data_IF_696941192179
#
_entry.id   IF_696941192179
#
_cell.length_a   1.000
_cell.length_b   1.000
_cell.length_c   1.000
_cell.angle_alpha   90.00
_cell.angle_beta   90.00
_cell.angle_gamma   90.00
#
_symmetry.space_group_name_H-M   'P 1'
#
loop_
_entity.id
_entity.type
_entity.pdbx_description
1 polymer ?
#
# COMPACT_ATOMS: atom_id res chain seq x y z
N UNK A 1 20.64 -3.61 -6.82
CA UNK A 1 21.09 -2.67 -5.68
C UNK A 1 20.16 -1.27 -5.57
N UNK A 2 19.38 -1.53 -5.29
CA UNK A 2 17.80 -0.56 -4.99
C UNK A 2 17.44 -0.29 -3.90
N UNK A 3 17.51 -1.71 -3.32
CA UNK A 3 16.80 -1.44 -2.07
C UNK A 3 17.40 -0.59 -0.63
N UNK A 4 18.87 -0.41 -0.30
CA UNK A 4 19.16 0.46 0.59
C UNK A 4 19.11 1.44 0.61
N UNK A 5 18.41 2.30 -0.37
CA UNK A 5 18.53 3.71 -0.82
C UNK A 5 16.72 4.27 -0.09
N UNK A 6 15.89 3.36 -0.42
CA UNK A 6 14.78 2.92 0.25
C UNK A 6 14.33 3.01 1.46
N UNK A 7 15.07 1.76 2.03
CA UNK A 7 15.12 1.47 3.64
C UNK A 7 16.08 2.67 4.47
N UNK A 8 16.69 3.31 3.98
CA UNK A 8 17.46 4.51 4.37
C UNK A 8 16.64 5.89 4.70
N UNK A 9 15.74 6.04 3.54
CA UNK A 9 14.16 7.33 3.91
C UNK A 9 13.48 6.64 4.72
N UNK A 10 12.96 5.07 4.90
CA UNK A 10 11.75 5.03 6.15
C UNK A 10 12.66 5.36 7.51
N UNK A 11 14.16 4.85 7.72
CA UNK A 11 14.84 4.64 8.51
C UNK A 11 14.79 6.01 8.86
N UNK A 12 15.68 6.83 7.95
CA UNK A 12 15.56 8.51 8.83
C UNK A 12 13.96 9.05 9.09
N UNK A 13 13.19 8.30 8.19
CA UNK A 13 11.31 9.05 8.92
C UNK A 13 11.24 8.60 10.27
N UNK A 14 11.69 7.75 10.71
CA UNK A 14 11.51 6.79 11.97
C UNK A 14 12.22 7.47 12.91
N UNK A 15 13.22 7.69 12.43
CA UNK A 15 14.16 8.89 13.82
C UNK A 15 13.87 10.13 13.95
N UNK A 16 13.48 10.37 12.97
CA UNK A 16 12.91 12.57 13.10
C UNK A 16 11.47 12.88 13.08
N UNK A 17 11.02 12.08 13.48
CA UNK A 17 9.20 12.05 13.58
C UNK A 17 8.75 13.37 12.93
N UNK A 18 9.30 14.17 11.50
CA UNK A 18 8.66 14.89 10.80
C UNK A 18 7.90 13.96 9.92
N UNK A 19 6.61 14.42 9.95
CA UNK A 19 5.49 14.38 8.93
C UNK A 19 5.84 14.72 7.51
N UNK A 20 6.02 13.68 6.57
CA UNK A 20 5.98 13.67 5.54
C UNK A 20 5.16 15.20 4.64
N UNK A 21 5.13 16.24 4.45
CA UNK A 21 4.71 17.10 4.12
C UNK A 21 3.79 16.92 2.52
N UNK A 22 2.70 17.69 2.45
CA UNK A 22 1.65 17.30 1.66
C UNK A 22 2.11 17.88 0.14
N UNK A 23 3.13 17.91 0.08
CA UNK A 23 4.11 18.36 -1.28
C UNK A 23 4.77 16.70 -1.94
N UNK A 24 4.08 15.48 -2.00
CA UNK A 24 5.34 14.54 -2.53
C UNK A 24 6.02 14.93 -3.78
N UNK A 25 7.06 14.98 -3.98
CA UNK A 25 8.09 15.02 -5.47
C UNK A 25 7.55 13.71 -5.65
N UNK A 26 7.61 14.05 -7.18
CA UNK A 26 6.95 13.43 -8.15
C UNK A 26 8.21 11.70 -8.27
N UNK A 27 9.07 11.79 -7.17
CA UNK A 27 10.36 10.23 -7.32
C UNK A 27 9.54 9.94 -6.00
N UNK A 28 8.42 10.14 -5.23
CA UNK A 28 7.60 9.24 -3.98
C UNK A 28 6.53 8.37 -5.00
N UNK A 29 5.58 8.87 -5.67
CA UNK A 29 4.57 8.18 -6.03
C UNK A 29 4.91 7.41 -7.41
N UNK A 30 6.02 7.41 -7.85
CA UNK A 30 7.15 6.76 -9.05
C UNK A 30 7.30 5.38 -8.24
N UNK A 31 7.24 4.92 -6.90
CA UNK A 31 8.01 3.68 -6.45
C UNK A 31 7.14 2.87 -5.66
N UNK A 32 5.96 3.19 -5.61
CA UNK A 32 5.55 1.70 -5.10
C UNK A 32 6.19 0.49 -6.14
N UNK A 33 7.11 -0.32 -5.40
CA UNK A 33 7.37 -1.57 -5.87
C UNK A 33 6.07 -2.55 -5.99
N UNK A 34 6.20 -2.99 -7.02
CA UNK A 34 5.17 -4.11 -7.57
C UNK A 34 4.64 -5.02 -6.43
N UNK A 35 5.32 -5.09 -5.51
CA UNK A 35 4.71 -5.89 -4.62
C UNK A 35 3.60 -5.10 -3.68
N UNK A 36 3.51 -3.87 -3.41
CA UNK A 36 3.25 -2.64 -2.40
C UNK A 36 1.47 -3.39 -2.74
N UNK A 37 0.76 -3.40 -1.47
CA UNK A 37 -0.43 -3.96 -1.23
C UNK A 37 -1.38 -2.95 -2.04
N UNK A 38 -1.17 -1.83 -2.60
CA UNK A 38 -2.24 -0.79 -2.88
C UNK A 38 -2.22 -0.75 -4.24
N UNK A 39 -0.25 -1.26 -4.69
CA UNK A 39 -0.16 -0.86 -6.21
C UNK A 39 -1.50 -1.55 -7.47
N UNK A 40 -2.13 -2.66 -7.12
CA UNK A 40 -3.38 -2.96 -7.80
C UNK A 40 -4.39 -1.82 -8.28
N UNK A 41 -4.55 -1.87 -6.82
CA UNK A 41 -5.97 -0.94 -6.94
C UNK A 41 -5.17 0.92 -7.43
N UNK A 42 -4.20 1.28 -7.14
CA UNK A 42 -3.41 2.56 -7.78
C UNK A 42 -3.52 2.31 -9.11
N UNK A 43 -2.89 1.27 -9.90
CA UNK A 43 -2.76 0.73 -11.27
C UNK A 43 -4.20 1.51 -11.88
N UNK A 44 -5.22 0.71 -11.36
CA UNK A 44 -6.46 0.10 -11.41
C UNK A 44 -7.30 1.94 -11.92
N UNK A 45 -7.25 2.83 -10.81
CA UNK A 45 -7.66 4.11 -10.93
C UNK A 45 -6.91 4.99 -11.68
N UNK A 46 -5.65 5.07 -12.32
CA UNK A 46 -4.33 5.38 -12.95
C UNK A 46 -5.47 4.81 -14.39
N UNK A 47 -5.70 3.74 -14.63
CA UNK A 47 -6.27 3.70 -16.14
C UNK A 47 -7.52 4.11 -16.08
N UNK A 48 -8.44 4.21 -15.60
CA UNK A 48 -9.47 5.05 -15.02
C UNK A 48 -9.64 6.64 -15.54
N UNK A 49 -8.41 6.82 -15.33
CA UNK A 49 -8.55 8.53 -14.96
C UNK A 49 -7.70 9.01 -16.68
N UNK A 50 -7.00 7.86 -17.42
CA UNK A 50 -6.65 7.85 -18.21
C UNK A 50 -7.25 7.48 -19.17
N UNK A 51 -8.42 6.72 -19.15
CA UNK A 51 -9.44 5.91 -20.14
C UNK A 51 -10.15 7.09 -20.10
N UNK A 52 -10.84 7.73 -18.84
CA UNK A 52 -11.78 9.29 -19.46
C UNK A 52 -11.31 9.91 -19.66
N UNK A 53 -9.91 10.77 -19.87
CA UNK A 53 -9.40 11.75 -20.56
C UNK A 53 -9.41 11.30 -21.79
N UNK A 54 -9.25 10.17 -22.19
CA UNK A 54 -8.44 9.17 -23.68
C UNK A 54 -9.98 9.64 -24.48
N UNK A 55 -11.28 9.16 -23.19
CA UNK A 55 -12.52 9.17 -24.55
C UNK A 55 -13.01 10.48 -25.05
N UNK A 56 -12.50 11.86 -24.15
CA UNK A 56 -13.28 12.96 -24.50
C UNK A 56 -11.65 13.60 -25.56
N UNK A 57 -10.61 13.09 -25.11
CA UNK A 57 -9.48 13.72 -26.17
C UNK A 57 -10.12 13.14 -27.95
N UNK A 58 -10.51 11.93 -27.94
CA UNK A 58 -11.09 11.01 -29.22
C UNK A 58 -12.20 11.69 -29.78
N UNK A 59 -13.06 12.06 -28.52
CA UNK A 59 -14.54 12.74 -29.10
C UNK A 59 -14.36 13.97 -30.13
N UNK A 60 -13.26 14.73 -29.62
CA UNK A 60 -13.07 15.99 -29.92
C UNK A 60 -12.38 15.45 -31.36
N UNK A 61 -11.26 14.58 -31.35
CA UNK A 61 -10.78 14.45 -32.54
C UNK A 61 -11.61 13.87 -34.24
N UNK A 62 -13.02 12.80 -33.28
CA UNK A 62 -14.20 12.89 -34.37
C UNK A 62 -15.09 14.14 -34.32
N UNK A 63 -15.56 14.74 -33.41
CA UNK A 63 -16.41 15.70 -34.07
C UNK A 63 -15.87 17.14 -34.05
N UNK A 64 -14.76 17.50 -33.42
CA UNK A 64 -14.61 18.74 -33.22
C UNK A 64 -14.77 19.35 -31.55
N UNK A 65 -15.52 18.62 -31.30
CA UNK A 65 -16.40 19.43 -30.25
C UNK A 65 -15.69 17.97 -28.60
N UNK A 66 -15.62 19.05 -27.27
CA UNK A 66 -15.95 18.48 -26.60
C UNK A 66 -16.92 18.31 -25.47
N UNK A 67 -17.31 17.23 -24.57
CA UNK A 67 -18.26 17.17 -23.50
C UNK A 67 -17.92 18.60 -22.25
N UNK A 68 -16.59 17.95 -21.88
CA UNK A 68 -15.98 18.20 -21.11
C UNK A 68 -14.18 18.47 -21.51
N UNK A 69 -13.84 19.70 -21.23
CA UNK A 69 -12.25 19.94 -22.05
C UNK A 69 -11.53 19.02 -20.65
N UNK A 70 -10.52 18.09 -21.66
CA UNK A 70 -9.29 17.39 -20.96
C UNK A 70 -8.65 17.89 -20.07
N UNK A 71 -8.10 18.99 -19.75
CA UNK A 71 -7.54 19.78 -18.84
C UNK A 71 -7.91 19.90 -17.70
N UNK A 72 -9.72 20.42 -17.51
CA UNK A 72 -10.66 20.07 -16.31
C UNK A 72 -10.80 18.92 -15.87
N UNK A 73 -10.81 17.87 -17.12
CA UNK A 73 -10.94 16.46 -16.38
C UNK A 73 -9.90 15.57 -15.74
N UNK A 74 -8.47 16.39 -16.33
CA UNK A 74 -7.46 15.87 -15.78
C UNK A 74 -7.05 16.12 -14.05
N UNK A 75 -7.73 17.59 -13.93
CA UNK A 75 -7.88 18.65 -12.98
C UNK A 75 -8.67 17.94 -11.67
N UNK A 76 -9.66 17.38 -12.22
CA UNK A 76 -10.56 16.70 -11.38
C UNK A 76 -9.83 14.87 -10.66
N UNK A 77 -8.61 14.54 -11.60
CA UNK A 77 -8.32 13.40 -10.93
C UNK A 77 -7.46 13.60 -10.17
N UNK A 78 -6.44 14.93 -10.57
CA UNK A 78 -5.20 15.13 -9.38
C UNK A 78 -5.93 15.85 -7.82
N UNK A 79 -7.09 16.05 -7.45
CA UNK A 79 -7.19 16.43 -6.40
C UNK A 79 -7.27 15.40 -5.06
N UNK A 80 -6.70 16.01 -4.37
CA UNK A 80 -6.51 15.05 -2.95
C UNK A 80 -7.83 14.69 -2.57
N UNK A 81 -7.95 13.43 -2.68
CA UNK A 81 -8.37 12.26 -1.78
C UNK A 81 -9.60 12.98 -0.80
N UNK A 82 -9.47 13.68 0.28
CA UNK A 82 -10.08 14.01 0.86
C UNK A 82 -10.90 15.62 -0.02
N UNK A 83 -10.85 16.10 -0.69
CA UNK A 83 -11.56 17.24 -1.54
C UNK A 83 -12.22 16.84 -2.78
N UNK A 84 -12.42 15.08 -3.01
CA UNK A 84 -12.95 14.21 -4.03
C UNK A 84 -13.23 13.13 -3.56
N UNK A 85 -14.45 12.62 -4.64
CA UNK A 85 -15.24 11.32 -4.14
C UNK A 85 -14.85 10.62 -5.34
N UNK A 86 -14.24 10.81 -6.36
CA UNK A 86 -14.31 10.35 -7.74
C UNK A 86 -13.76 8.45 -7.63
N UNK A 87 -12.69 8.43 -6.84
CA UNK A 87 -12.16 7.14 -6.01
C UNK A 87 -12.91 6.04 -5.50
N UNK A 88 -13.52 6.64 -4.86
CA UNK A 88 -14.59 6.08 -3.66
C UNK A 88 -15.03 4.69 -3.55
N UNK A 89 -16.08 4.83 -4.67
CA UNK A 89 -16.54 3.54 -4.81
C UNK A 89 -15.74 2.67 -5.56
N UNK A 90 -14.67 2.83 -6.06
CA UNK A 90 -13.53 1.94 -6.52
C UNK A 90 -12.95 1.39 -5.96
N UNK A 91 -12.55 1.97 -4.66
CA UNK A 91 -11.77 1.78 -3.54
C UNK A 91 -11.78 1.11 -2.48
N UNK A 92 -13.73 1.80 -2.23
CA UNK A 92 -14.79 0.73 -1.52
C UNK A 92 -14.84 -1.02 -2.13
N UNK A 93 -15.01 -1.00 -3.67
CA UNK A 93 -14.95 -2.42 -4.19
C UNK A 93 -14.14 -3.57 -4.47
N UNK A 94 -12.83 -2.48 -3.94
CA UNK A 94 -11.97 -2.90 -4.20
C UNK A 94 -11.22 -3.46 -2.75
N UNK A 95 -11.17 -2.89 -2.10
CA UNK A 95 -11.71 -3.23 -0.45
C UNK A 95 -11.92 -4.30 -0.25
N UNK A 96 -13.10 -4.41 -0.30
CA UNK A 96 -14.25 -5.44 0.12
C UNK A 96 -13.79 -6.99 -0.49
N UNK A 97 -12.86 -7.37 -1.25
CA UNK A 97 -11.98 -8.02 -2.27
C UNK A 97 -11.09 -8.35 -1.86
N UNK A 98 -10.37 -7.61 -1.15
CA UNK A 98 -8.97 -7.47 -1.21
C UNK A 98 -8.72 -7.19 0.89
N UNK A 99 -9.53 -8.09 1.49
CA UNK A 99 -9.33 -7.26 2.75
C UNK A 99 -8.39 -7.87 3.92
N UNK A 100 -7.37 -8.55 2.92
CA UNK A 100 -5.51 -8.91 3.79
C UNK A 100 -4.78 -7.29 3.33
N UNK A 101 -4.84 -6.92 2.31
CA UNK A 101 -4.23 -5.93 1.67
C UNK A 101 -4.55 -4.76 2.41
N UNK A 102 -5.63 -4.66 2.91
CA UNK A 102 -6.62 -3.42 3.40
C UNK A 102 -5.58 -3.37 4.92
N UNK A 103 -5.73 -5.05 5.69
CA UNK A 103 -5.11 -4.97 6.82
C UNK A 103 -3.34 -4.69 6.79
N UNK A 104 -2.86 -5.27 6.29
CA UNK A 104 -1.51 -5.46 5.54
C UNK A 104 -0.92 -3.58 5.97
N UNK A 105 -2.31 -2.81 4.89
CA UNK A 105 -1.67 -1.31 4.64
C UNK A 105 -1.85 -0.53 6.02
N UNK A 106 -2.78 -1.32 6.50
CA UNK A 106 -3.09 -0.37 8.09
C UNK A 106 -1.79 -0.27 8.86
N UNK A 107 -0.76 -1.44 8.97
CA UNK A 107 0.36 -1.20 9.45
C UNK A 107 1.42 -0.58 8.80
N UNK A 108 1.90 0.84 9.49
CA UNK A 108 3.33 1.29 9.08
C UNK A 108 4.45 1.14 8.68
N UNK A 109 4.54 0.03 9.44
CA UNK A 109 5.99 -1.25 9.88
C UNK A 109 5.92 -2.64 9.45
N UNK A 110 5.33 -2.99 8.28
CA UNK A 110 4.84 -3.98 7.82
C UNK A 110 5.69 -5.30 7.78
N UNK A 111 7.36 -5.05 7.93
CA UNK A 111 8.09 -5.72 8.35
C UNK A 111 8.55 -5.96 9.91
N UNK A 112 8.28 -5.08 10.58
CA UNK A 112 8.25 -5.17 12.10
C UNK A 112 7.20 -5.63 12.67
N UNK A 113 6.20 -6.14 11.60
CA UNK A 113 4.74 -6.79 11.99
C UNK A 113 5.33 -7.95 12.35
N UNK A 114 5.65 -8.60 10.65
CA UNK A 114 5.65 -9.67 10.62
C UNK A 114 7.20 -10.15 11.34
N UNK A 115 8.07 -9.79 11.58
CA UNK A 115 9.31 -9.38 12.67
C UNK A 115 8.46 -10.38 13.97
N UNK A 116 8.14 -9.33 14.65
CA UNK A 116 7.32 -9.58 15.58
C UNK A 116 6.54 -10.62 15.68
N UNK A 117 5.56 -11.03 14.74
CA UNK A 117 4.63 -12.35 14.43
C UNK A 117 5.67 -13.32 14.36
N UNK A 118 6.66 -13.75 13.70
CA UNK A 118 7.45 -14.31 13.90
C UNK A 118 8.42 -15.08 15.19
N UNK A 119 8.42 -13.60 15.98
CA UNK A 119 9.41 -13.70 16.98
C UNK A 119 8.53 -14.32 18.13
N UNK A 120 7.12 -14.12 18.05
CA UNK A 120 5.80 -14.90 18.55
C UNK A 120 5.70 -16.35 18.51
N UNK A 121 5.62 -16.50 17.20
CA UNK A 121 5.67 -18.05 16.92
C UNK A 121 6.61 -18.71 17.63
N UNK A 122 7.64 -18.03 17.55
CA UNK A 122 9.03 -18.95 17.42
C UNK A 122 9.31 -19.33 19.34
N UNK A 123 8.72 -17.99 20.10
CA UNK A 123 8.73 -18.42 21.53
C UNK A 123 7.98 -19.21 21.97
N UNK A 124 7.02 -19.64 21.58
CA UNK A 124 6.00 -20.25 22.01
C UNK A 124 6.37 -21.65 21.48
N UNK A 125 6.77 -21.81 20.49
CA UNK A 125 7.33 -23.23 19.78
C UNK A 125 8.32 -23.41 20.43
N UNK A 126 9.18 -22.52 21.19
CA UNK A 126 10.55 -22.65 21.99
C UNK A 126 9.74 -22.93 23.70
N UNK A 127 8.70 -22.40 24.33
CA UNK A 127 8.54 -23.09 25.23
C UNK A 127 7.83 -24.33 25.75
N UNK A 128 7.37 -24.34 23.90
CA UNK A 128 6.89 -25.98 24.10
C UNK A 128 7.72 -26.95 24.06
N UNK A 129 8.94 -26.82 23.24
CA UNK A 129 9.52 -27.66 23.20
C UNK A 129 10.53 -27.94 24.50
N UNK A 130 10.47 -26.64 25.38
CA UNK A 130 10.82 -26.67 26.50
C UNK A 130 10.41 -27.53 28.06
N UNK A 131 8.87 -27.55 27.93
CA UNK A 131 7.94 -28.40 28.46
C UNK A 131 8.11 -29.61 28.53
N UNK A 132 8.12 -30.32 27.15
CA UNK A 132 8.43 -31.64 26.79
C UNK A 132 9.42 -31.81 26.84
N UNK A 133 10.53 -31.32 26.93
CA UNK A 133 11.93 -31.50 27.87
C UNK A 133 12.08 -32.21 28.91
N UNK A 134 11.43 -31.07 29.67
CA UNK A 134 11.26 -31.37 31.27
C UNK A 134 10.56 -32.66 31.46
N UNK A 135 9.54 -32.60 30.79
CA UNK A 135 8.22 -33.84 31.05
C UNK A 135 9.34 -34.96 30.80
N UNK A 136 9.99 -35.09 29.65
CA UNK A 136 11.10 -36.66 29.30
C UNK A 136 11.82 -36.72 30.49
N UNK A 137 12.64 -35.37 31.12
CA UNK A 137 13.84 -35.68 31.51
C UNK A 137 12.75 -36.50 33.50
N UNK A 138 11.87 -35.85 33.68
CA UNK A 138 11.00 -36.72 34.59
C UNK A 138 10.51 -38.04 34.99
N UNK A 139 10.21 -37.97 33.65
CA UNK A 139 10.09 -39.26 33.44
C UNK A 139 11.25 -40.60 33.25
N UNK A 140 12.50 -40.35 32.92
CA UNK A 140 13.64 -40.90 32.54
C UNK A 140 14.39 -40.69 34.16
N UNK A 141 14.16 -39.71 34.86
CA UNK A 141 14.68 -39.54 36.57
C UNK A 141 13.88 -40.50 37.00
N UNK A 142 13.00 -41.51 37.06
CA UNK A 142 12.81 -42.16 37.81
C UNK A 142 13.51 -43.79 37.62
#
# INVERSE_FOLDING_TARGET
>A
MSTLIDDGQNIHNELTETAIGTNPTHSQLAKDHDNHHFHEIAAKLAIHAVEKVGIEMNRFFKTGKYIIHPSDLVLNFFRHPKDSSWADDKIRHWAENNLNNVKRGESLHEVQHLHNESKRFLSKSIKELQSIQNKLNRLWNY
#
